data_IF_231794004356
#
_entry.id   IF_231794004356
#
_cell.length_a   1.000
_cell.length_b   1.000
_cell.length_c   1.000
_cell.angle_alpha   90.00
_cell.angle_beta   90.00
_cell.angle_gamma   90.00
#
_symmetry.space_group_name_H-M   'P 1'
#
loop_
_entity.id
_entity.type
_entity.pdbx_description
1 polymer ?
#
# COMPACT_ATOMS: atom_id res chain seq x y z
N UNK A 1 29.43 23.76 41.25
CA UNK A 1 29.22 22.87 41.24
C UNK A 1 27.52 21.99 41.11
N UNK A 2 26.51 22.48 40.00
CA UNK A 2 25.42 21.81 40.56
C UNK A 2 25.04 21.22 38.93
N UNK A 3 24.36 20.07 39.35
CA UNK A 3 24.29 18.60 38.38
C UNK A 3 23.49 18.81 36.78
N UNK A 4 24.03 18.54 35.84
CA UNK A 4 23.39 18.49 34.70
C UNK A 4 22.65 17.09 35.33
N UNK A 5 21.31 17.48 34.70
CA UNK A 5 20.09 16.53 34.33
C UNK A 5 19.80 16.24 33.14
N UNK A 6 20.59 16.01 32.22
CA UNK A 6 20.16 14.85 30.69
C UNK A 6 18.95 14.09 31.27
N UNK A 7 17.82 14.76 30.96
CA UNK A 7 16.21 13.72 31.14
C UNK A 7 16.31 13.08 29.87
N UNK A 8 16.57 12.01 29.39
CA UNK A 8 16.82 10.80 28.31
C UNK A 8 14.90 10.69 27.97
N UNK A 9 14.80 11.11 26.65
CA UNK A 9 13.34 11.22 26.41
C UNK A 9 13.93 9.76 25.32
N UNK A 10 13.39 8.66 26.20
CA UNK A 10 13.30 7.38 25.70
C UNK A 10 12.17 7.01 24.83
N UNK A 11 12.03 7.60 23.30
CA UNK A 11 11.42 7.11 22.45
C UNK A 11 10.90 5.85 22.18
N UNK A 12 9.81 5.48 22.73
CA UNK A 12 9.66 4.30 21.76
C UNK A 12 8.91 4.41 20.66
N UNK A 13 9.77 3.90 19.60
CA UNK A 13 8.94 3.69 18.15
C UNK A 13 8.92 2.43 18.26
N UNK A 14 7.27 2.20 18.16
CA UNK A 14 6.52 1.23 17.66
C UNK A 14 6.39 0.89 16.26
N UNK A 15 7.17 0.08 16.18
CA UNK A 15 7.35 -0.45 15.15
C UNK A 15 5.98 -0.97 14.46
N UNK A 16 4.87 -0.31 13.51
CA UNK A 16 4.35 -0.75 13.08
C UNK A 16 4.25 -2.17 12.31
N UNK A 17 4.54 -3.19 12.44
CA UNK A 17 4.83 -4.48 11.74
C UNK A 17 3.58 -3.76 10.90
N UNK A 18 3.86 -3.67 9.25
CA UNK A 18 2.18 -3.73 8.61
C UNK A 18 2.85 -5.31 8.36
N UNK A 19 1.78 -5.88 8.53
CA UNK A 19 1.30 -7.32 8.40
C UNK A 19 0.71 -7.35 6.78
N UNK A 20 1.97 -7.95 5.62
CA UNK A 20 1.04 -7.90 4.36
C UNK A 20 0.04 -9.17 4.20
N UNK A 21 -1.19 -8.69 4.20
CA UNK A 21 -2.47 -9.16 4.50
C UNK A 21 -2.23 -10.44 3.03
N UNK A 22 -2.49 -11.59 2.98
CA UNK A 22 -2.79 -12.52 2.02
C UNK A 22 -3.92 -12.53 1.40
N UNK A 23 -4.40 -12.45 0.04
CA UNK A 23 -5.94 -12.53 0.09
C UNK A 23 -5.74 -13.85 -0.58
N UNK A 24 -7.21 -14.33 -0.13
CA UNK A 24 -7.44 -16.11 0.28
C UNK A 24 -8.27 -16.17 -1.05
N UNK A 25 -9.22 -15.21 -1.64
CA UNK A 25 -10.15 -15.23 -2.72
C UNK A 25 -9.28 -15.41 -4.38
N UNK A 26 -9.62 -16.28 -4.76
CA UNK A 26 -8.34 -16.57 -6.18
C UNK A 26 -8.72 -15.52 -6.91
N UNK A 27 -10.03 -15.26 -7.46
CA UNK A 27 -10.57 -14.15 -8.16
C UNK A 27 -10.32 -12.31 -7.60
N UNK A 28 -10.32 -11.98 -6.23
CA UNK A 28 -9.61 -11.43 -5.66
C UNK A 28 -8.39 -11.15 -5.81
N UNK A 29 -7.36 -12.14 -5.23
CA UNK A 29 -6.13 -11.87 -5.80
C UNK A 29 -5.20 -11.69 -6.75
N UNK A 30 -6.07 -12.33 -8.29
CA UNK A 30 -5.86 -11.93 -9.43
C UNK A 30 -6.47 -10.75 -9.43
N UNK A 31 -7.14 -10.06 -9.22
CA UNK A 31 -7.51 -8.84 -9.42
C UNK A 31 -6.50 -7.70 -8.78
N UNK A 32 -5.79 -8.92 -7.33
CA UNK A 32 -5.01 -7.66 -6.95
C UNK A 32 -3.48 -7.26 -8.16
N UNK A 33 -3.41 -8.29 -8.26
CA UNK A 33 -2.43 -8.57 -9.05
C UNK A 33 -2.24 -7.78 -10.38
N UNK A 34 -3.42 -8.00 -10.91
CA UNK A 34 -3.98 -7.19 -12.52
C UNK A 34 -4.17 -5.99 -12.06
N UNK A 35 -4.16 -5.14 -11.15
CA UNK A 35 -4.14 -4.10 -10.54
C UNK A 35 -2.58 -3.33 -10.48
N UNK A 36 -1.85 -4.68 -9.71
CA UNK A 36 -0.28 -4.28 -9.66
C UNK A 36 0.46 -4.30 -11.27
N UNK A 37 0.28 -5.05 -11.78
CA UNK A 37 0.57 -4.98 -13.26
C UNK A 37 0.54 -4.12 -14.25
N UNK A 38 -0.48 -3.13 -13.58
CA UNK A 38 -1.20 -1.98 -14.89
C UNK A 38 -0.54 -0.42 -13.86
N UNK A 39 0.00 -0.65 -12.64
CA UNK A 39 0.96 0.44 -12.02
C UNK A 39 1.98 0.33 -12.48
N UNK A 40 3.08 -0.94 -12.85
CA UNK A 40 3.90 -1.22 -13.31
C UNK A 40 4.01 -1.17 -14.73
N UNK A 41 3.10 -1.46 -15.38
CA UNK A 41 2.84 -0.54 -17.00
C UNK A 41 3.40 1.00 -17.30
N UNK A 42 2.32 1.10 -16.11
CA UNK A 42 2.42 3.14 -16.09
C UNK A 42 3.79 3.66 -15.67
N UNK A 43 4.06 2.88 -14.96
CA UNK A 43 5.57 3.40 -14.16
C UNK A 43 6.66 3.19 -15.36
N UNK A 44 6.71 1.95 -16.18
CA UNK A 44 7.63 1.58 -17.27
C UNK A 44 7.10 3.01 -18.71
N UNK A 45 5.93 3.20 -18.61
CA UNK A 45 5.69 4.42 -19.58
C UNK A 45 6.28 5.90 -19.32
N UNK A 46 6.06 5.96 -17.95
CA UNK A 46 6.46 6.96 -17.18
C UNK A 46 8.56 7.36 -17.48
N UNK A 47 8.61 6.20 -17.24
CA UNK A 47 10.35 6.07 -17.36
C UNK A 47 10.94 6.14 -18.93
N UNK A 48 10.15 5.38 -19.57
CA UNK A 48 10.63 5.02 -21.10
C UNK A 48 10.20 6.83 -21.74
N UNK A 49 9.47 7.61 -21.13
CA UNK A 49 9.21 8.76 -21.94
C UNK A 49 10.31 10.09 -21.10
N UNK A 50 11.41 9.50 -20.32
CA UNK A 50 11.95 10.58 -19.73
C UNK A 50 11.55 12.08 -18.80
N UNK A 51 10.63 11.07 -17.89
CA UNK A 51 9.64 11.99 -17.31
C UNK A 51 8.79 12.62 -17.83
N UNK A 52 8.16 12.76 -18.71
CA UNK A 52 7.25 13.36 -19.39
C UNK A 52 5.87 12.89 -18.88
N UNK A 53 5.25 13.82 -17.60
CA UNK A 53 4.40 13.61 -17.02
C UNK A 53 3.34 13.50 -17.80
N UNK A 54 2.46 12.32 -17.57
CA UNK A 54 1.14 12.13 -18.50
C UNK A 54 -0.11 13.06 -18.31
N UNK A 55 0.58 14.52 -18.02
CA UNK A 55 -0.37 15.78 -17.23
C UNK A 55 -1.05 15.20 -15.98
N UNK A 56 0.08 14.85 -15.26
CA UNK A 56 -0.32 14.65 -13.98
C UNK A 56 -1.44 12.65 -13.63
N UNK A 57 -1.94 12.37 -14.67
CA UNK A 57 -2.61 11.43 -15.13
C UNK A 57 -2.74 10.15 -14.59
N UNK A 58 -1.08 10.01 -14.66
CA UNK A 58 -0.08 8.39 -14.48
C UNK A 58 -0.57 8.55 -12.92
N UNK A 59 0.24 9.39 -12.30
CA UNK A 59 0.46 9.44 -11.00
C UNK A 59 -1.17 8.82 -10.25
N UNK A 60 -2.21 9.55 -10.70
CA UNK A 60 -3.68 9.79 -10.05
C UNK A 60 -4.16 8.16 -10.59
N UNK A 61 -3.83 7.16 -11.71
CA UNK A 61 -3.92 6.27 -11.63
C UNK A 61 -3.45 5.18 -11.22
N UNK A 62 -2.55 5.28 -10.68
CA UNK A 62 -1.69 4.79 -9.51
C UNK A 62 -2.25 4.68 -8.42
N UNK A 63 -2.47 6.28 -7.79
CA UNK A 63 -3.32 6.01 -7.14
C UNK A 63 -4.79 5.28 -6.99
N UNK A 64 -5.51 5.61 -7.78
CA UNK A 64 -6.70 4.71 -7.90
C UNK A 64 -6.45 3.46 -7.87
N UNK A 65 -5.50 2.74 -8.44
CA UNK A 65 -4.84 1.14 -8.71
C UNK A 65 -4.48 0.52 -7.53
N UNK A 66 -3.94 1.52 -6.65
CA UNK A 66 -3.47 0.92 -4.74
C UNK A 66 -5.06 1.33 -4.03
N UNK A 67 -5.73 2.32 -3.96
CA UNK A 67 -6.42 2.51 -3.31
C UNK A 67 -8.12 0.90 -3.75
N UNK A 68 -7.82 0.59 -5.19
CA UNK A 68 -8.32 -0.45 -5.35
C UNK A 68 -8.03 -1.62 -4.54
N UNK A 69 -6.56 -1.63 -4.80
CA UNK A 69 -5.96 -3.12 -4.05
C UNK A 69 -6.23 -3.08 -2.41
N UNK A 70 -6.17 -2.01 -2.13
CA UNK A 70 -6.35 -1.65 -0.49
C UNK A 70 -8.23 -2.42 -0.16
N UNK A 71 -8.98 -1.75 -0.85
CA UNK A 71 -10.62 -2.19 -1.02
C UNK A 71 -10.55 -4.04 -1.35
N UNK A 72 -9.75 -4.57 -1.84
CA UNK A 72 -9.86 -5.62 -2.62
C UNK A 72 -9.41 -6.92 -1.09
N UNK A 73 -8.52 -6.60 -0.59
CA UNK A 73 -7.93 -6.68 0.97
C UNK A 73 -8.62 -6.53 1.81
N UNK A 74 -9.71 -5.40 2.29
CA UNK A 74 -10.76 -5.10 3.10
C UNK A 74 -11.90 -6.34 2.89
N UNK A 75 -12.26 -6.29 1.59
CA UNK A 75 -13.45 -6.94 0.96
C UNK A 75 -13.42 -8.34 1.38
N UNK A 76 -11.95 -8.95 1.05
CA UNK A 76 -11.71 -10.15 1.56
C UNK A 76 -11.74 -10.61 2.93
N UNK A 77 -11.22 -9.65 3.80
CA UNK A 77 -11.22 -9.59 5.43
C UNK A 77 -12.71 -9.91 5.92
N UNK A 78 -13.51 -9.44 5.37
CA UNK A 78 -14.82 -8.43 5.39
C UNK A 78 -15.53 -10.03 5.19
N UNK A 79 -15.69 -10.60 4.05
CA UNK A 79 -15.96 -11.69 3.99
C UNK A 79 -15.40 -12.84 4.56
N UNK A 80 -14.12 -13.33 4.78
CA UNK A 80 -13.18 -14.22 5.92
C UNK A 80 -13.70 -13.97 7.51
N UNK A 81 -14.17 -13.08 7.79
CA UNK A 81 -15.06 -12.61 9.11
C UNK A 81 -16.50 -13.09 8.82
N UNK A 82 -17.16 -13.31 8.01
CA UNK A 82 -18.82 -13.25 7.47
C UNK A 82 -18.71 -14.61 7.76
N UNK A 83 -18.03 -15.24 6.58
CA UNK A 83 -17.97 -16.67 7.21
C UNK A 83 -18.13 -17.57 7.90
N UNK A 84 -17.36 -17.32 9.04
CA UNK A 84 -16.82 -17.65 9.94
C UNK A 84 -18.21 -17.95 10.84
N UNK A 85 -19.38 -17.37 10.98
CA UNK A 85 -20.75 -17.85 11.65
C UNK A 85 -21.37 -18.55 10.76
#
# INVERSE_FOLDING_TARGET
MKKVLLASLLSLAVAAVAYAYDITHPNLRDAYAAAEQAIHHIQRAQQANQGVEFGGHAEKAIEHFRAAQAELVEGDKYNDSHRKK
#
